data_IF_024353018119
#
_entry.id   IF_024353018119
#
_cell.length_a   1.000
_cell.length_b   1.000
_cell.length_c   1.000
_cell.angle_alpha   90.00
_cell.angle_beta   90.00
_cell.angle_gamma   90.00
#
_symmetry.space_group_name_H-M   'P 1'
#
loop_
_entity.id
_entity.type
_entity.pdbx_description
1 polymer ?
#
# COMPACT_ATOMS: atom_id res chain seq x y z
N UNK A 1 19.02 -25.77 -21.57
CA UNK A 1 18.85 -24.70 -20.32
C UNK A 1 17.36 -25.27 -19.51
N UNK A 2 17.08 -25.47 -18.76
CA UNK A 2 16.06 -26.11 -17.79
C UNK A 2 15.42 -24.46 -17.21
N UNK A 3 14.57 -23.91 -17.68
CA UNK A 3 13.88 -22.72 -17.54
C UNK A 3 13.68 -22.61 -15.98
N UNK A 4 14.22 -22.07 -14.85
CA UNK A 4 14.36 -22.48 -13.41
C UNK A 4 12.81 -21.54 -13.06
N UNK A 5 12.10 -21.94 -12.89
CA UNK A 5 10.70 -21.65 -12.25
C UNK A 5 10.65 -20.22 -11.83
N UNK A 6 9.22 -19.74 -12.18
CA UNK A 6 9.44 -18.19 -11.46
C UNK A 6 9.43 -18.19 -9.80
N UNK A 7 9.63 -17.36 -9.85
CA UNK A 7 9.77 -17.14 -8.36
C UNK A 7 8.84 -17.07 -7.15
N UNK A 8 8.75 -17.66 -6.33
CA UNK A 8 7.49 -17.72 -5.61
C UNK A 8 7.21 -16.03 -4.96
N UNK A 9 5.63 -15.43 -5.02
CA UNK A 9 5.07 -13.83 -5.00
C UNK A 9 3.99 -14.21 -4.08
N UNK A 10 4.18 -13.57 -3.36
CA UNK A 10 3.02 -12.89 -2.00
C UNK A 10 2.57 -11.25 -2.47
N UNK A 11 1.48 -11.13 -3.69
CA UNK A 11 0.77 -9.93 -3.72
C UNK A 11 -0.08 -9.29 -2.31
N UNK A 12 0.84 -7.94 -2.21
CA UNK A 12 -0.49 -7.52 -0.51
C UNK A 12 -1.18 -6.33 -1.71
N UNK A 13 -2.52 -6.21 -1.21
CA UNK A 13 -3.43 -5.35 -1.23
C UNK A 13 -4.41 -4.65 -0.08
N UNK A 14 -3.30 -3.82 0.34
CA UNK A 14 -4.18 -2.84 1.37
C UNK A 14 -5.53 -2.25 1.07
N UNK A 15 -6.72 -2.54 1.70
CA UNK A 15 -8.31 -2.32 1.67
C UNK A 15 -8.86 -1.66 2.70
N UNK A 16 -9.28 -0.49 2.06
CA UNK A 16 -10.65 0.04 3.20
C UNK A 16 -11.42 0.78 2.44
N UNK A 17 -12.54 0.11 2.98
CA UNK A 17 -13.85 0.24 2.13
C UNK A 17 -13.82 0.66 1.00
N UNK A 18 -14.08 -0.60 0.21
CA UNK A 18 -13.62 -0.53 -1.02
C UNK A 18 -14.66 -2.24 -1.66
N UNK A 19 -15.53 -2.11 -1.32
CA UNK A 19 -16.41 -3.31 -1.56
C UNK A 19 -16.94 -2.80 -3.12
N UNK A 20 -17.08 -1.85 -3.50
CA UNK A 20 -16.97 -1.91 -5.32
C UNK A 20 -16.19 -1.51 -6.30
N UNK A 21 -15.50 -2.05 -5.68
CA UNK A 21 -13.60 -1.91 -6.55
C UNK A 21 -13.09 -3.18 -6.28
N UNK A 22 -12.98 -3.67 -5.33
CA UNK A 22 -11.80 -4.69 -5.40
C UNK A 22 -11.85 -6.14 -5.85
N UNK A 23 -13.33 -6.33 -6.03
CA UNK A 23 -14.06 -7.59 -6.36
C UNK A 23 -13.26 -7.69 -8.19
N UNK A 24 -13.45 -6.96 -9.05
CA UNK A 24 -12.75 -6.75 -10.63
C UNK A 24 -11.48 -6.54 -10.21
N UNK A 25 -10.69 -5.92 -9.22
CA UNK A 25 -9.28 -6.05 -8.98
C UNK A 25 -9.09 -7.29 -8.93
N UNK A 26 -9.48 -8.01 -8.01
CA UNK A 26 -9.01 -9.50 -7.46
C UNK A 26 -9.49 -10.59 -8.67
N UNK A 27 -10.04 -10.15 -9.25
CA UNK A 27 -10.52 -11.06 -10.69
C UNK A 27 -9.48 -11.14 -11.63
N UNK A 28 -9.45 -9.52 -12.35
CA UNK A 28 -8.57 -9.31 -13.15
C UNK A 28 -6.96 -9.92 -12.70
N UNK A 29 -6.40 -9.46 -11.87
CA UNK A 29 -5.20 -10.51 -11.30
C UNK A 29 -4.63 -11.41 -11.02
N UNK A 30 -6.12 -12.44 -10.36
CA UNK A 30 -6.18 -14.04 -10.36
C UNK A 30 -5.69 -14.17 -11.67
N UNK A 31 -6.91 -14.11 -12.54
CA UNK A 31 -7.10 -14.57 -14.00
C UNK A 31 -5.63 -14.32 -14.61
N UNK A 32 -5.27 -12.97 -14.88
CA UNK A 32 -3.72 -12.90 -15.72
C UNK A 32 -2.47 -13.64 -14.84
N UNK A 33 -2.67 -13.69 -13.64
CA UNK A 33 -1.64 -14.55 -13.07
C UNK A 33 -1.44 -15.53 -13.45
N UNK A 34 -2.77 -16.15 -13.47
CA UNK A 34 -2.87 -17.73 -13.83
C UNK A 34 -2.19 -17.97 -15.01
N UNK A 35 -2.12 -16.82 -16.04
CA UNK A 35 -1.90 -17.51 -17.44
C UNK A 35 -0.37 -16.85 -17.88
N UNK A 36 0.05 -16.07 -17.16
CA UNK A 36 1.18 -15.22 -17.38
C UNK A 36 2.11 -15.11 -16.23
N UNK A 37 2.21 -16.19 -15.34
CA UNK A 37 2.89 -16.30 -14.05
C UNK A 37 3.18 -17.74 -14.12
N UNK A 38 4.66 -18.41 -14.44
CA UNK A 38 4.79 -20.34 -13.98
C UNK A 38 5.19 -19.99 -12.49
N UNK A 39 4.76 -19.22 -12.04
CA UNK A 39 6.03 -19.46 -10.21
C UNK A 39 4.20 -19.69 -9.44
N UNK A 40 3.97 -19.86 -8.70
CA UNK A 40 3.29 -20.50 -7.24
C UNK A 40 3.16 -18.25 -6.63
N UNK A 41 2.18 -17.80 -6.97
CA UNK A 41 1.90 -16.73 -6.11
C UNK A 41 0.49 -16.61 -5.33
N UNK A 42 0.31 -15.67 -4.29
CA UNK A 42 -0.84 -15.86 -3.35
C UNK A 42 -1.11 -14.56 -3.75
N UNK A 43 -2.74 -13.89 -3.64
CA UNK A 43 -2.58 -12.29 -3.39
C UNK A 43 -3.66 -12.42 -1.82
N UNK A 44 -3.16 -11.12 -1.06
CA UNK A 44 -3.24 -11.16 -0.06
C UNK A 44 -4.25 -9.70 0.23
N UNK A 45 -4.84 -9.50 0.09
CA UNK A 45 -6.20 -8.45 0.68
C UNK A 45 -5.79 -8.27 2.44
N UNK A 46 -5.26 -6.88 2.77
CA UNK A 46 -5.14 -6.71 3.81
C UNK A 46 -6.08 -5.95 4.50
N UNK A 47 -7.37 -5.75 4.46
CA UNK A 47 -8.58 -5.10 5.53
C UNK A 47 -8.16 -4.49 6.37
N UNK A 48 -8.28 -3.39 6.67
CA UNK A 48 -7.79 -2.25 7.40
C UNK A 48 -9.38 -1.58 8.16
N UNK A 49 -9.74 -2.32 8.74
CA UNK A 49 -10.76 -1.65 9.95
C UNK A 49 -12.35 -1.69 8.39
N UNK A 50 -12.47 -2.30 7.78
CA UNK A 50 -13.60 -1.63 6.55
C UNK A 50 -14.95 -2.17 7.46
N UNK A 51 -15.70 -1.30 7.26
CA UNK A 51 -16.98 -1.07 7.82
C UNK A 51 -18.17 -1.77 6.69
N UNK A 52 -17.69 -1.70 5.38
CA UNK A 52 -18.36 -1.70 4.18
C UNK A 52 -18.83 -3.57 4.00
N UNK A 53 -19.12 -3.75 3.09
CA UNK A 53 -18.77 -5.67 2.46
C UNK A 53 -17.62 -5.98 2.01
N UNK A 54 -16.61 -5.15 1.77
CA UNK A 54 -15.63 -5.17 1.23
C UNK A 54 -14.46 -7.19 1.88
N UNK A 55 -14.81 -7.07 3.34
CA UNK A 55 -14.67 -8.87 3.36
C UNK A 55 -15.41 -9.73 2.38
N UNK A 56 -17.19 -9.68 2.73
CA UNK A 56 -17.73 -10.88 1.68
C UNK A 56 -17.10 -10.51 0.33
N UNK A 57 -16.74 -9.50 0.00
CA UNK A 57 -16.17 -9.49 -1.78
C UNK A 57 -15.09 -10.42 -1.76
N UNK A 58 -14.12 -10.08 -0.71
CA UNK A 58 -13.03 -11.02 -1.10
C UNK A 58 -13.01 -12.17 -0.65
N UNK A 59 -14.48 -12.62 -0.07
CA UNK A 59 -14.66 -14.06 0.54
C UNK A 59 -15.24 -14.78 -0.62
N UNK A 60 -15.67 -13.80 -1.26
CA UNK A 60 -16.70 -14.41 -2.72
C UNK A 60 -15.53 -14.93 -3.77
N UNK A 61 -14.16 -14.08 -3.50
CA UNK A 61 -13.27 -14.06 -4.51
C UNK A 61 -12.52 -14.88 -4.75
N UNK A 62 -11.96 -15.31 -3.31
CA UNK A 62 -11.17 -16.22 -2.84
C UNK A 62 -12.22 -17.61 -2.89
N UNK A 63 -13.04 -17.70 -3.09
CA UNK A 63 -13.97 -19.35 -3.08
C UNK A 63 -14.05 -19.93 -5.12
N UNK A 64 -13.50 -18.50 -5.99
CA UNK A 64 -13.61 -18.51 -7.02
C UNK A 64 -11.93 -18.89 -7.26
N UNK A 65 -11.47 -18.21 -6.49
CA UNK A 65 -9.60 -18.05 -6.97
C UNK A 65 -8.91 -18.64 -5.66
N UNK A 66 -8.25 -20.13 -4.88
CA UNK A 66 -7.50 -20.26 -4.16
C UNK A 66 -6.69 -19.60 -3.69
N UNK A 67 -5.91 -18.68 -5.05
CA UNK A 67 -4.49 -18.00 -4.59
C UNK A 67 -5.26 -16.31 -3.89
N UNK A 68 -6.36 -16.23 -3.75
CA UNK A 68 -6.72 -15.19 -2.68
C UNK A 68 -7.27 -15.35 -1.55
N UNK A 69 -6.62 -14.35 -0.18
CA UNK A 69 -7.08 -14.65 1.17
C UNK A 69 -7.51 -13.33 1.63
N UNK A 70 -8.17 -13.20 2.77
CA UNK A 70 -7.93 -12.12 3.56
C UNK A 70 -7.03 -12.34 4.64
N UNK A 71 -6.36 -11.10 5.35
CA UNK A 71 -5.85 -10.51 6.47
C UNK A 71 -6.64 -9.52 7.16
N UNK A 72 -7.35 -9.47 8.12
CA UNK A 72 -8.43 -8.51 8.72
C UNK A 72 -7.74 -8.17 9.40
N UNK A 73 -7.81 -6.83 10.20
CA UNK A 73 -8.05 -6.09 11.15
C UNK A 73 -8.86 -5.49 11.48
N UNK A 74 -9.57 -5.90 12.72
CA UNK A 74 -10.40 -5.06 12.49
C UNK A 74 -10.92 -3.89 12.84
N UNK A 75 -10.03 -3.10 13.58
CA UNK A 75 -9.42 -1.47 13.83
C UNK A 75 -8.55 -1.33 12.52
N UNK A 76 -8.76 0.37 12.60
CA UNK A 76 -7.91 0.94 11.23
C UNK A 76 -6.49 1.01 11.68
N UNK A 77 -5.44 0.29 11.09
CA UNK A 77 -4.24 0.47 11.37
C UNK A 77 -3.66 1.61 10.42
N UNK A 78 -3.80 2.28 9.38
CA UNK A 78 -3.96 3.00 8.49
C UNK A 78 -3.11 1.95 7.27
N UNK A 79 -2.51 2.76 6.01
CA UNK A 79 -2.37 1.75 4.82
C UNK A 79 -1.17 1.42 4.84
N UNK A 80 -0.19 2.19 6.09
CA UNK A 80 1.25 1.88 5.70
C UNK A 80 1.55 0.77 7.01
N UNK A 81 0.33 1.44 8.28
CA UNK A 81 0.03 -0.30 9.02
C UNK A 81 0.01 -1.42 8.40
N UNK A 82 -1.41 -1.46 7.48
CA UNK A 82 -1.67 -2.49 6.78
C UNK A 82 -0.61 -3.36 6.15
N UNK A 83 0.14 -2.00 5.12
CA UNK A 83 1.60 -2.70 4.29
C UNK A 83 2.63 -3.58 5.70
N UNK A 84 3.19 -3.11 6.85
CA UNK A 84 3.81 -3.82 7.11
C UNK A 84 3.28 -5.05 8.29
N UNK A 85 2.17 -4.85 8.39
CA UNK A 85 1.38 -6.32 8.85
C UNK A 85 1.42 -6.87 7.61
N UNK A 86 1.19 -7.16 6.44
CA UNK A 86 1.35 -7.46 5.30
C UNK A 86 2.64 -8.14 4.58
N UNK A 87 3.65 -7.30 4.98
CA UNK A 87 5.07 -7.48 5.03
C UNK A 87 5.77 -8.74 5.64
N UNK A 88 5.29 -8.93 6.99
CA UNK A 88 5.49 -9.99 7.24
C UNK A 88 5.20 -11.33 6.98
N UNK A 89 4.30 -11.36 6.00
CA UNK A 89 4.41 -12.29 5.04
C UNK A 89 5.97 -12.66 4.04
N UNK A 90 6.73 -12.33 4.19
CA UNK A 90 7.84 -12.25 3.17
C UNK A 90 8.38 -13.18 3.15
N UNK A 91 9.00 -13.91 4.55
CA UNK A 91 9.22 -15.66 4.66
C UNK A 91 9.01 -16.66 4.02
N UNK A 92 7.36 -16.67 3.38
CA UNK A 92 6.78 -17.40 2.52
C UNK A 92 6.98 -17.77 1.16
N UNK A 93 7.50 -16.59 0.76
CA UNK A 93 7.96 -16.77 -0.80
C UNK A 93 8.96 -16.02 -0.85
N UNK A 94 9.50 -15.90 -2.04
CA UNK A 94 10.85 -15.21 -2.25
C UNK A 94 10.96 -13.77 -2.88
N UNK A 95 9.31 -13.51 -3.92
CA UNK A 95 9.80 -11.68 -3.66
C UNK A 95 7.70 -11.27 -3.02
N UNK A 96 8.09 -10.57 -2.54
CA UNK A 96 6.98 -10.06 -1.60
C UNK A 96 6.70 -8.24 -2.37
N UNK A 97 5.48 -8.63 -2.97
CA UNK A 97 4.76 -6.81 -3.55
C UNK A 97 3.47 -6.05 -2.58
N UNK A 98 3.05 -5.07 -3.22
CA UNK A 98 1.85 -4.65 -3.14
C UNK A 98 1.26 -4.00 -4.26
N UNK A 99 0.29 -3.46 -4.25
CA UNK A 99 -0.75 -2.75 -5.35
C UNK A 99 -1.75 -2.07 -4.32
N UNK A 100 -2.15 -0.56 -4.64
CA UNK A 100 -3.31 0.23 -4.12
C UNK A 100 -4.49 -0.69 -4.69
N UNK A 101 -5.27 -0.94 -3.87
CA UNK A 101 -6.95 -1.67 -4.05
C UNK A 101 -7.80 -0.92 -5.20
N UNK A 102 -7.17 0.20 -5.82
CA UNK A 102 -8.46 0.82 -6.74
C UNK A 102 -8.15 0.56 -8.01
N UNK A 103 -7.11 0.00 -8.27
CA UNK A 103 -6.66 -0.84 -10.07
C UNK A 103 -6.23 0.06 -11.16
N UNK A 104 -5.62 1.24 -10.49
CA UNK A 104 -4.55 1.77 -10.82
C UNK A 104 -3.44 1.54 -11.75
N UNK A 105 -3.18 0.24 -11.13
CA UNK A 105 -2.02 -0.36 -11.36
C UNK A 105 -2.48 -1.59 -12.04
N UNK A 106 -2.64 -1.88 -13.28
CA UNK A 106 -2.85 -3.38 -13.84
C UNK A 106 -1.85 -4.25 -13.82
N UNK A 107 -2.31 -5.39 -13.37
CA UNK A 107 -1.27 -6.94 -13.48
C UNK A 107 -0.24 -7.24 -14.42
N UNK A 108 -0.24 -6.82 -15.51
CA UNK A 108 0.92 -6.39 -16.47
C UNK A 108 1.35 -5.67 -16.27
N UNK A 109 1.48 -4.22 -15.75
CA UNK A 109 2.89 -3.41 -15.31
C UNK A 109 2.85 -3.97 -13.86
N UNK A 110 2.55 -4.31 -12.89
CA UNK A 110 2.73 -5.42 -11.73
C UNK A 110 3.36 -6.60 -11.83
N UNK A 111 3.18 -7.16 -13.21
CA UNK A 111 4.43 -8.50 -13.41
C UNK A 111 5.64 -7.90 -14.24
N UNK A 112 5.45 -6.74 -14.59
CA UNK A 112 6.86 -5.84 -14.98
C UNK A 112 7.93 -5.85 -14.02
N UNK A 113 7.05 -5.11 -12.80
CA UNK A 113 8.04 -5.31 -11.46
C UNK A 113 8.35 -6.83 -10.69
N UNK A 114 7.62 -7.21 -11.16
CA UNK A 114 8.20 -8.94 -10.87
C UNK A 114 9.07 -9.63 -11.35
N UNK A 115 9.49 -9.17 -12.47
CA UNK A 115 10.50 -9.60 -14.07
C UNK A 115 11.36 -8.73 -13.48
N UNK A 116 11.64 -7.45 -12.98
CA UNK A 116 12.60 -6.67 -12.72
C UNK A 116 13.47 -7.07 -11.47
N UNK A 117 12.55 -7.61 -10.28
CA UNK A 117 13.15 -7.87 -9.36
C UNK A 117 14.24 -9.35 -9.15
N UNK A 118 14.53 -10.00 -10.66
CA UNK A 118 15.35 -10.98 -11.01
C UNK A 118 17.17 -10.04 -10.89
N UNK A 119 17.11 -8.96 -10.83
CA UNK A 119 18.17 -8.51 -10.95
C UNK A 119 18.54 -6.98 -9.87
N UNK A 120 17.28 -6.73 -9.61
CA UNK A 120 17.45 -6.16 -8.30
C UNK A 120 16.61 -6.12 -7.06
N UNK A 121 17.01 -5.73 -5.85
CA UNK A 121 16.18 -6.16 -4.68
C UNK A 121 15.06 -5.44 -4.20
N UNK A 122 14.75 -4.44 -5.21
CA UNK A 122 13.55 -3.54 -5.14
C UNK A 122 13.28 -3.21 -6.65
N UNK A 123 12.03 -3.22 -7.39
CA UNK A 123 11.16 -3.05 -8.40
C UNK A 123 10.36 -2.02 -8.04
N UNK A 124 9.78 -0.66 -8.68
CA UNK A 124 9.05 0.23 -8.18
C UNK A 124 8.17 0.46 -9.10
N UNK A 125 7.07 0.99 -9.33
CA UNK A 125 6.43 1.36 -10.76
C UNK A 125 6.73 3.01 -10.51
N UNK A 126 6.90 3.50 -11.65
CA UNK A 126 7.18 5.30 -11.97
C UNK A 126 6.63 5.66 -12.77
N UNK A 127 5.88 6.72 -12.15
CA UNK A 127 4.94 7.41 -13.38
C UNK A 127 5.24 8.35 -14.07
N UNK A 128 6.56 8.72 -13.81
CA UNK A 128 7.71 9.81 -14.36
C UNK A 128 8.64 9.70 -15.20
N UNK A 129 9.03 8.13 -15.70
CA UNK A 129 9.44 7.81 -16.57
C UNK A 129 9.04 8.79 -18.11
N UNK A 130 9.86 8.63 -19.10
CA UNK A 130 9.27 9.01 -20.40
C UNK A 130 8.15 7.81 -21.05
N UNK A 131 8.77 6.57 -20.68
CA UNK A 131 7.97 5.37 -21.00
C UNK A 131 6.89 4.95 -20.26
N UNK A 132 6.59 5.84 -19.46
CA UNK A 132 5.37 5.00 -18.87
C UNK A 132 4.03 6.26 -19.32
N UNK A 133 2.61 5.18 -18.95
CA UNK A 133 1.47 5.44 -20.11
C UNK A 133 1.01 5.79 -19.16
N UNK A 134 0.31 6.94 -19.22
CA UNK A 134 -1.07 7.96 -18.23
C UNK A 134 -2.18 7.77 -18.82
N UNK A 135 -2.93 7.12 -18.78
CA UNK A 135 -3.88 7.15 -19.23
C UNK A 135 -5.02 8.20 -18.74
N UNK A 136 -4.54 8.92 -17.99
CA UNK A 136 -5.78 10.09 -17.50
C UNK A 136 -4.89 11.13 -17.14
N UNK A 137 -5.26 12.34 -17.22
CA UNK A 137 -4.29 13.75 -17.31
C UNK A 137 -4.54 14.01 -15.80
N UNK A 138 -3.61 14.18 -15.09
CA UNK A 138 -3.91 14.77 -13.33
C UNK A 138 -4.08 16.30 -13.81
N UNK A 139 -4.77 16.61 -12.55
CA UNK A 139 -5.39 18.19 -12.76
C UNK A 139 -3.82 19.05 -12.78
N UNK A 140 -3.40 20.16 -13.63
CA UNK A 140 -2.20 21.39 -13.47
C UNK A 140 -1.67 20.95 -11.26
N UNK A 141 -3.28 21.56 -10.53
CA UNK A 141 -2.52 21.49 -9.35
C UNK A 141 -1.79 20.89 -8.86
N UNK A 142 -2.32 19.39 -9.16
CA UNK A 142 -1.77 17.90 -8.50
C UNK A 142 -0.69 17.59 -9.08
N UNK A 143 -0.36 17.99 -10.48
CA UNK A 143 0.91 17.88 -11.00
C UNK A 143 1.84 18.56 -9.92
N UNK A 144 2.35 20.21 -10.08
CA UNK A 144 2.89 20.84 -9.08
C UNK A 144 2.81 20.28 -7.77
N UNK A 145 1.83 20.31 -7.08
CA UNK A 145 2.06 19.54 -5.44
C UNK A 145 2.45 18.72 -5.30
N UNK A 146 2.54 17.37 -6.32
CA UNK A 146 3.72 16.67 -6.51
C UNK A 146 5.07 16.28 -6.66
N UNK A 147 5.24 17.44 -7.66
CA UNK A 147 6.73 18.03 -8.17
C UNK A 147 7.23 18.46 -6.66
N UNK A 148 6.36 19.77 -6.09
CA UNK A 148 7.03 20.19 -4.78
C UNK A 148 7.14 19.05 -3.54
N UNK A 149 6.44 17.93 -3.26
CA UNK A 149 6.79 17.28 -2.69
C UNK A 149 7.69 16.29 -2.74
N UNK A 150 7.89 16.32 -4.18
CA UNK A 150 8.98 14.83 -4.21
C UNK A 150 10.24 16.09 -4.32
N UNK A 151 10.34 17.37 -4.64
CA UNK A 151 11.83 18.36 -4.16
C UNK A 151 12.06 18.08 -2.95
N UNK A 152 10.88 18.49 -2.06
CA UNK A 152 10.72 18.06 -0.25
C UNK A 152 11.50 16.49 0.09
N UNK A 153 10.75 15.58 -0.52
CA UNK A 153 11.67 14.24 -0.32
C UNK A 153 12.88 13.64 -0.62
N UNK A 154 13.63 14.90 -1.59
CA UNK A 154 14.72 14.69 -2.30
C UNK A 154 15.34 15.46 -1.26
N UNK A 155 15.34 16.59 -1.04
CA UNK A 155 16.33 17.23 0.12
C UNK A 155 16.16 16.74 1.33
N UNK A 156 15.63 16.29 1.93
CA UNK A 156 15.36 15.36 3.31
C UNK A 156 16.26 14.07 3.34
N UNK A 157 16.16 13.31 2.48
CA UNK A 157 16.25 11.88 2.56
C UNK A 157 17.53 11.52 1.53
N UNK A 158 17.45 12.82 0.20
CA UNK A 158 18.98 12.57 -0.67
C UNK A 158 18.61 11.50 -1.31
N UNK A 159 17.10 10.81 -1.73
CA UNK A 159 16.98 9.81 -2.54
C UNK A 159 16.67 10.48 -4.13
N UNK A 160 17.23 9.89 -4.82
CA UNK A 160 17.74 9.87 -6.68
C UNK A 160 16.08 8.78 -7.05
N UNK A 161 15.20 9.04 -6.70
CA UNK A 161 14.15 8.36 -6.97
C UNK A 161 12.74 9.36 -7.40
N UNK A 162 12.30 9.23 -8.99
CA UNK A 162 11.50 10.35 -9.33
C UNK A 162 10.08 10.04 -8.79
N UNK A 163 9.78 8.48 -8.81
CA UNK A 163 8.26 8.37 -7.85
C UNK A 163 8.43 7.20 -7.06
N UNK A 164 8.67 7.86 -5.46
CA UNK A 164 8.32 7.69 -4.56
C UNK A 164 6.91 7.29 -4.16
N UNK A 165 5.71 7.47 -4.10
CA UNK A 165 4.74 7.39 -4.17
C UNK A 165 3.55 6.61 -5.25
N UNK A 166 4.04 6.20 -5.64
CA UNK A 166 3.50 5.21 -7.27
C UNK A 166 3.08 3.85 -6.12
N UNK A 167 2.04 3.20 -6.45
CA UNK A 167 1.21 2.38 -5.17
C UNK A 167 1.82 0.92 -5.55
N UNK A 168 2.71 0.85 -6.64
CA UNK A 168 3.09 -0.83 -6.95
C UNK A 168 4.07 -1.00 -6.61
N UNK A 169 5.35 -1.69 -6.08
CA UNK A 169 6.51 -2.09 -5.62
C UNK A 169 6.55 -3.69 -5.47
N UNK A 170 7.44 -4.58 -6.04
CA UNK A 170 7.67 -5.48 -5.91
C UNK A 170 9.20 -5.88 -5.22
N UNK A 171 9.50 -6.66 -3.81
CA UNK A 171 11.07 -6.25 -3.48
C UNK A 171 11.03 -7.86 -3.10
N UNK A 172 12.29 -8.40 -3.15
CA UNK A 172 13.25 -9.61 -2.43
C UNK A 172 12.56 -10.04 -1.02
N UNK A 173 12.32 -10.94 -0.57
CA UNK A 173 12.30 -11.43 0.97
C UNK A 173 13.01 -11.01 1.56
N UNK A 174 14.63 -11.52 1.60
CA UNK A 174 16.35 -10.78 1.81
C UNK A 174 15.78 -9.25 2.57
N UNK A 175 15.32 -8.67 1.51
CA UNK A 175 15.46 -7.21 1.66
C UNK A 175 14.17 -6.62 2.50
N UNK A 176 13.47 -7.03 2.25
CA UNK A 176 12.21 -6.81 3.17
C UNK A 176 12.34 -7.50 4.85
N UNK A 177 13.24 -8.45 5.00
CA UNK A 177 13.28 -9.64 6.79
C UNK A 177 14.24 -8.58 7.15
N UNK A 178 15.12 -7.79 6.07
CA UNK A 178 16.58 -7.12 6.71
C UNK A 178 16.09 -5.82 7.59
N UNK A 179 14.51 -5.29 6.37
CA UNK A 179 13.96 -3.93 6.93
C UNK A 179 13.14 -3.96 7.68
N UNK A 180 12.20 -4.88 7.82
CA UNK A 180 10.59 -4.60 8.70
C UNK A 180 10.66 -4.09 9.99
N UNK A 181 11.97 -4.24 10.78
CA UNK A 181 11.86 -4.27 11.97
C UNK A 181 12.00 -2.28 11.95
N UNK A 182 12.37 -1.64 10.84
CA UNK A 182 12.35 -0.33 10.84
C UNK A 182 11.59 0.34 10.34
N UNK A 183 10.71 -0.45 9.52
CA UNK A 183 8.98 0.28 9.51
C UNK A 183 8.51 0.19 10.24
N UNK A 184 8.72 1.82 10.88
CA UNK A 184 7.51 2.45 11.80
C UNK A 184 6.32 3.18 11.55
N UNK A 185 6.20 3.74 10.20
CA UNK A 185 5.70 5.02 9.82
C UNK A 185 3.89 4.23 9.20
N UNK A 186 3.03 4.50 10.07
CA UNK A 186 1.67 3.87 9.90
C UNK A 186 1.11 4.21 8.62
N UNK A 187 1.30 5.51 7.62
CA UNK A 187 0.39 6.59 7.22
C UNK A 187 0.41 6.55 5.95
N UNK A 188 0.93 7.77 4.83
CA UNK A 188 0.96 8.12 3.58
C UNK A 188 2.75 8.17 3.44
N UNK A 189 3.37 8.60 4.79
CA UNK A 189 4.87 8.29 4.37
C UNK A 189 5.35 6.98 4.80
N UNK A 190 4.60 5.77 4.60
CA UNK A 190 4.74 4.69 4.72
C UNK A 190 6.10 4.53 3.56
N UNK A 191 5.69 4.60 1.97
CA UNK A 191 6.11 4.56 0.91
C UNK A 191 7.88 5.15 1.00
N UNK A 192 8.01 6.41 1.34
CA UNK A 192 9.20 7.07 1.96
C UNK A 192 10.10 6.43 2.96
N UNK A 193 9.58 5.57 3.89
CA UNK A 193 10.20 4.68 5.05
C UNK A 193 10.84 3.55 4.25
N UNK A 194 9.94 3.12 3.72
CA UNK A 194 10.50 2.04 3.18
C UNK A 194 11.56 2.21 2.09
N UNK A 195 11.49 2.91 1.18
CA UNK A 195 12.51 3.07 -0.28
C UNK A 195 13.87 3.86 0.50
N UNK A 196 13.61 4.26 1.69
CA UNK A 196 15.10 4.68 2.26
C UNK A 196 15.53 3.91 3.24
N UNK A 197 14.42 2.95 4.14
CA UNK A 197 15.41 2.12 4.65
C UNK A 197 15.84 1.20 3.97
N UNK A 198 15.40 0.31 2.62
CA UNK A 198 16.15 -0.31 1.49
C UNK A 198 17.87 0.16 1.33
N UNK A 199 17.41 1.44 1.09
CA UNK A 199 18.45 2.46 0.67
C UNK A 199 19.60 2.61 1.42
N UNK A 200 19.00 2.44 2.97
CA UNK A 200 20.23 2.61 4.18
C UNK A 200 20.86 1.21 4.15
N UNK A 201 20.17 0.52 3.85
CA UNK A 201 20.52 -1.08 4.41
C UNK A 201 21.44 -1.21 3.07
N UNK A 202 21.58 -0.82 1.87
CA UNK A 202 22.47 -0.67 0.80
C UNK A 202 21.72 -1.76 -0.26
N UNK A 203 20.52 -2.07 0.10
CA UNK A 203 19.73 -2.74 -1.49
C UNK A 203 19.52 -1.61 -2.66
N UNK A 204 19.72 -2.35 -3.77
CA UNK A 204 19.25 -2.03 -4.99
C UNK A 204 17.56 -1.59 -5.45
N UNK A 205 17.57 -0.31 -5.77
CA UNK A 205 16.10 0.17 -6.25
C UNK A 205 16.24 0.42 -7.71
N UNK A 206 15.29 -0.37 -8.43
CA UNK A 206 15.04 0.49 -9.72
C UNK A 206 13.90 0.66 -10.26
N UNK A 207 13.16 2.01 -10.45
CA UNK A 207 12.17 2.58 -11.29
C UNK A 207 12.24 1.97 -11.96
N UNK A 208 10.55 1.57 -12.50
CA UNK A 208 10.37 0.59 -14.15
C UNK A 208 9.26 1.57 -14.32
N UNK A 209 9.21 2.13 -15.74
CA UNK A 209 8.00 2.22 -16.52
C UNK A 209 6.82 1.85 -15.91
N UNK A 210 5.32 2.51 -16.07
CA UNK A 210 4.49 1.54 -15.68
C UNK A 210 3.64 2.23 -16.35
N UNK A 211 2.33 1.55 -15.85
CA UNK A 211 0.98 1.18 -16.64
C UNK A 211 0.23 2.52 -15.88
N UNK A 212 -0.91 3.65 -15.78
CA UNK A 212 -1.38 3.84 -14.88
C UNK A 212 -2.89 4.44 -15.27
N UNK A 213 -3.67 3.74 -14.39
CA UNK A 213 -5.17 4.52 -15.11
C UNK A 213 -5.32 5.16 -13.78
N UNK A 214 -5.96 6.31 -13.68
CA UNK A 214 -6.11 7.24 -12.95
C UNK A 214 -7.80 6.81 -12.43
N UNK A 215 -8.25 6.36 -11.08
CA UNK A 215 -9.57 5.89 -10.77
C UNK A 215 -10.11 7.44 -10.51
N UNK A 216 -11.66 7.82 -10.75
CA UNK A 216 -12.31 8.69 -10.75
C UNK A 216 -12.59 8.56 -9.28
N UNK A 217 -12.61 9.25 -7.97
CA UNK A 217 -13.28 9.24 -6.60
C UNK A 217 -11.98 8.54 -5.73
N UNK A 218 -10.10 9.10 -6.03
CA UNK A 218 -9.64 9.20 -5.17
C UNK A 218 -10.01 10.34 -4.03
N UNK A 219 -9.76 9.74 -2.60
CA UNK A 219 -10.61 10.15 -1.22
C UNK A 219 -9.91 11.22 -0.59
N UNK A 220 -8.45 11.40 -1.62
CA UNK A 220 -7.49 12.73 -0.79
C UNK A 220 -7.34 13.86 -0.58
N UNK A 221 -8.50 14.22 0.14
CA UNK A 221 -8.77 16.05 0.35
C UNK A 221 -7.83 16.46 -0.12
N UNK A 222 -6.62 17.38 -0.54
CA UNK A 222 -5.23 17.75 -0.58
C UNK A 222 -5.42 19.23 0.05
N UNK A 223 -6.36 20.15 0.02
CA UNK A 223 -6.96 21.23 0.87
C UNK A 223 -6.37 20.83 2.67
N UNK A 224 -6.85 19.70 3.35
CA UNK A 224 -6.84 19.25 4.58
C UNK A 224 -5.88 18.48 5.06
N UNK A 225 -5.25 17.24 4.30
CA UNK A 225 -4.40 16.38 4.28
C UNK A 225 -2.82 16.82 3.80
N UNK A 226 -2.50 17.79 3.05
CA UNK A 226 -1.18 18.32 2.84
C UNK A 226 -0.23 18.48 3.65
N UNK A 227 -0.14 19.44 4.64
CA UNK A 227 0.15 19.62 5.49
C UNK A 227 0.84 18.30 6.70
N UNK A 228 -0.52 17.86 6.45
CA UNK A 228 -0.24 16.54 7.39
C UNK A 228 1.19 15.35 7.02
N UNK A 229 0.86 15.53 5.57
CA UNK A 229 2.08 14.68 4.68
C UNK A 229 2.79 15.16 5.00
N UNK A 230 3.02 16.11 5.02
CA UNK A 230 4.69 17.06 4.95
C UNK A 230 5.02 16.89 6.35
N UNK A 231 4.32 17.08 7.59
CA UNK A 231 4.32 17.12 9.00
C UNK A 231 5.06 15.59 9.59
N UNK A 232 4.61 14.42 8.59
CA UNK A 232 4.65 12.69 8.47
C UNK A 232 6.06 12.81 7.85
N UNK A 233 6.30 13.27 6.70
CA UNK A 233 8.09 12.81 6.09
C UNK A 233 9.32 14.08 6.85
N UNK A 234 8.90 15.26 7.91
CA UNK A 234 9.82 15.68 8.35
C UNK A 234 9.67 14.58 9.62
N UNK A 235 8.58 14.28 10.38
CA UNK A 235 8.93 13.12 11.67
C UNK A 235 9.62 12.06 11.55
N UNK A 236 9.24 11.22 10.11
CA UNK A 236 9.96 10.51 9.45
C UNK A 236 11.78 10.99 9.37
N UNK A 237 12.07 11.86 8.87
CA UNK A 237 13.36 11.88 8.89
C UNK A 237 14.03 12.46 10.03
N UNK A 238 13.29 13.25 11.11
CA UNK A 238 13.76 13.61 12.65
C UNK A 238 14.11 11.85 13.47
N UNK A 239 13.23 10.60 13.03
CA UNK A 239 13.68 9.34 13.25
C UNK A 239 14.80 9.26 12.78
N UNK A 240 14.96 9.23 11.86
CA UNK A 240 16.39 8.78 11.40
C UNK A 240 17.56 9.92 10.96
N UNK A 241 17.37 10.76 12.06
CA UNK A 241 18.51 11.31 12.94
C UNK A 241 19.43 10.83 13.56
N UNK A 242 20.63 11.12 13.55
CA UNK A 242 21.68 10.71 14.60
C UNK A 242 21.34 11.59 15.98
N UNK A 243 20.45 12.71 15.62
CA UNK A 243 20.18 13.80 17.21
C UNK A 243 18.98 12.81 17.42
N UNK A 244 18.09 11.83 16.93
CA UNK A 244 16.87 11.54 16.94
C UNK A 244 16.70 11.29 19.72
N UNK A 245 18.10 10.31 19.53
CA UNK A 245 17.99 10.50 21.16
C UNK A 245 18.10 11.80 21.80
N UNK A 246 18.83 12.82 21.17
CA UNK A 246 18.31 14.00 21.85
C UNK A 246 16.80 14.87 21.86
N UNK A 247 16.21 14.15 20.82
CA UNK A 247 14.79 14.49 20.27
C UNK A 247 13.81 13.71 21.49
N UNK A 248 13.74 12.76 21.89
CA UNK A 248 13.01 11.84 22.59
C UNK A 248 12.52 12.38 23.85
N UNK A 249 12.85 13.22 24.42
CA UNK A 249 12.20 14.02 25.75
C UNK A 249 10.92 15.16 24.75
N UNK A 250 10.96 15.21 23.71
CA UNK A 250 9.60 15.93 22.42
C UNK A 250 9.12 15.40 22.07
N UNK A 251 9.45 13.90 22.51
CA UNK A 251 8.14 13.05 21.66
C UNK A 251 6.64 13.26 22.00
N UNK A 252 6.26 13.83 23.26
CA UNK A 252 5.20 14.08 23.71
C UNK A 252 4.36 15.15 23.32
N UNK A 253 5.56 16.03 22.78
CA UNK A 253 4.56 17.68 21.76
C UNK A 253 5.28 17.12 20.66
N UNK A 254 5.86 16.47 20.29
CA UNK A 254 5.92 16.04 18.83
C UNK A 254 4.46 14.67 18.47
N UNK A 255 4.02 13.74 19.27
CA UNK A 255 2.77 13.54 19.05
C UNK A 255 1.43 14.24 19.12
N UNK A 256 1.18 15.41 20.39
CA UNK A 256 0.64 16.31 20.35
C UNK A 256 0.67 17.26 18.59
N UNK A 257 1.24 17.57 18.39
CA UNK A 257 1.54 18.79 17.33
C UNK A 257 0.98 17.76 16.26
N UNK A 258 1.22 16.61 15.83
CA UNK A 258 1.06 15.54 14.77
C UNK A 258 -0.45 15.29 15.17
N UNK A 259 -1.09 14.73 16.03
CA UNK A 259 -2.42 14.92 16.47
C UNK A 259 -3.80 16.23 16.42
N UNK A 260 -3.25 16.91 16.54
CA UNK A 260 -3.77 18.41 16.40
C UNK A 260 -3.58 18.98 15.06
N UNK A 261 -2.68 18.85 14.30
CA UNK A 261 -2.14 19.24 12.83
C UNK A 261 -2.93 18.03 11.54
N UNK A 262 -3.05 16.64 12.71
CA UNK A 262 -3.53 15.85 11.37
C UNK A 262 -5.29 16.12 10.89
N UNK A 263 -5.67 16.06 9.81
CA UNK A 263 -7.41 16.03 9.90
C UNK A 263 -7.93 14.57 10.64
N UNK A 264 -9.01 15.11 11.66
CA UNK A 264 -9.26 14.35 12.22
C UNK A 264 -9.75 12.86 11.22
N UNK A 265 -9.15 11.56 11.36
CA UNK A 265 -9.83 10.59 10.81
C UNK A 265 -11.22 11.02 11.35
N UNK A 266 -12.19 10.32 10.15
CA UNK A 266 -13.81 10.32 10.86
C UNK A 266 -13.72 9.08 12.11
N UNK A 267 -14.27 9.27 12.76
CA UNK A 267 -14.40 8.94 13.93
C UNK A 267 -15.03 7.52 13.67
N UNK A 268 -14.33 6.37 14.36
CA UNK A 268 -15.36 4.84 14.11
C UNK A 268 -16.37 4.87 14.26
N UNK A 269 -17.27 5.16 13.33
CA UNK A 269 -18.82 4.61 14.12
C UNK A 269 -18.88 3.23 14.37
N UNK A 270 -19.98 3.05 15.40
CA UNK A 270 -19.58 2.10 16.75
C UNK A 270 -19.42 0.26 15.67
N UNK A 271 -18.79 -0.12 16.28
CA UNK A 271 -18.81 -1.59 15.64
C UNK A 271 -19.89 -2.40 14.96
N UNK A 272 -20.61 -2.71 13.43
CA UNK A 272 -21.09 -3.52 12.92
C UNK A 272 -20.84 -4.96 14.09
N UNK A 273 -22.08 -4.53 15.08
CA UNK A 273 -22.18 -6.50 15.56
C UNK A 273 -22.36 -7.08 14.49
N UNK A 274 -21.01 -7.99 13.21
CA UNK A 274 -21.73 -9.43 12.62
C UNK A 274 -21.83 -10.27 13.40
N UNK A 275 -23.08 -10.49 14.09
CA UNK A 275 -23.97 -11.86 14.26
C UNK A 275 -23.17 -13.15 13.11
N UNK A 276 -22.54 -14.01 13.64
CA UNK A 276 -21.96 -14.93 12.65
C UNK A 276 -23.05 -15.99 13.07
N UNK A 277 -23.86 -16.21 12.13
CA UNK A 277 -25.05 -17.59 12.08
C UNK A 277 -24.03 -18.90 12.11
N UNK A 278 -24.28 -19.82 12.93
CA UNK A 278 -24.11 -20.95 13.36
C UNK A 278 -23.87 -22.16 11.65
N UNK A 279 -24.16 -21.51 10.97
CA UNK A 279 -23.82 -21.55 9.55
C UNK A 279 -22.75 -21.05 8.98
N UNK A 280 -22.23 -20.11 9.31
CA UNK A 280 -20.69 -19.49 9.16
C UNK A 280 -21.17 -18.43 7.88
N UNK A 281 -22.28 -17.79 7.32
CA UNK A 281 -22.55 -16.90 6.49
C UNK A 281 -23.39 -16.05 7.16
N UNK A 282 -22.81 -14.07 6.81
CA UNK A 282 -23.42 -13.27 7.11
C UNK A 282 -24.51 -12.34 6.83
N UNK A 283 -25.47 -12.60 8.19
CA UNK A 283 -26.94 -12.20 7.83
C UNK A 283 -26.86 -10.71 7.72
N UNK A 284 -27.61 -10.06 6.58
CA UNK A 284 -27.59 -8.38 6.44
C UNK A 284 -28.96 -7.79 7.28
N UNK A 285 -28.90 -7.18 7.85
CA UNK A 285 -29.81 -6.27 8.58
C UNK A 285 -29.81 -4.99 7.59
N UNK A 286 -31.19 -4.93 7.16
CA UNK A 286 -31.64 -3.96 7.05
C UNK A 286 -31.84 -2.66 8.16
N UNK A 287 -31.20 -1.42 7.51
CA UNK A 287 -31.94 -0.26 8.11
C UNK A 287 -33.20 -0.27 8.78
N UNK A 288 -33.53 -0.32 9.58
CA UNK A 288 -35.29 0.41 10.57
C UNK A 288 -35.06 1.99 11.12
N UNK A 289 -35.74 2.66 10.06
CA UNK A 289 -35.68 3.47 9.93
C UNK A 289 -36.28 4.01 11.53
N UNK A 290 -35.58 4.95 11.92
CA UNK A 290 -36.14 5.37 13.30
C UNK A 290 -36.48 7.01 13.15
N UNK A 291 -38.07 7.31 12.18
CA UNK A 291 -38.58 8.23 12.87
C UNK A 291 -39.78 8.31 13.60
N UNK A 292 -38.42 9.22 14.65
CA UNK A 292 -40.00 10.44 15.41
C UNK A 292 -38.76 10.68 16.26
#
# INVERSE_FOLDING_TARGET
MTQSADPSLVLLIPAYNEEERIGPVLRRYAEFFRTNYAGRFEIVVVLNGCRDNTLAVVESAAAAFPEIRALEFLNPIGKGGALIEGLKLAPTADLIGYVDADGATPPEAFLDLVRHCREVDCAIGSRWLPESQIEQVQSLKRRIFSRIFHLYVELLFWMRIKDTQCGAKVMRRQAIETIHSRLCIADVSFDINLLYSLKKAGFTIREVPTIWRDQIGSKINLNKGSFGILLSVLRLRLVYSPFYVLLRPLRPLEAWIYHNLRAPQPLPGPPIQRKRDRSGKAEKRENEKVER
#
